data_IF_028226831559
#
_entry.id   IF_028226831559
#
_cell.length_a   1.000
_cell.length_b   1.000
_cell.length_c   1.000
_cell.angle_alpha   90.00
_cell.angle_beta   90.00
_cell.angle_gamma   90.00
#
_symmetry.space_group_name_H-M   'P 1'
#
loop_
_entity.id
_entity.type
_entity.pdbx_description
1 polymer ?
#
# COMPACT_ATOMS: atom_id res chain seq x y z
N UNK A 1 -21.83 6.68 15.98
CA UNK A 1 -20.30 6.66 15.92
C UNK A 1 -19.67 5.52 14.79
N UNK A 2 -20.07 4.10 15.48
CA UNK A 2 -20.13 2.83 14.86
C UNK A 2 -20.22 2.94 13.77
N UNK A 3 -22.02 3.37 13.06
CA UNK A 3 -21.81 3.75 11.68
C UNK A 3 -20.76 4.51 10.31
N UNK A 4 -20.28 5.80 11.06
CA UNK A 4 -19.47 6.28 10.58
C UNK A 4 -17.95 5.87 10.40
N UNK A 5 -17.69 5.42 10.99
CA UNK A 5 -16.44 4.73 11.51
C UNK A 5 -15.99 3.56 10.01
N UNK A 6 -17.32 2.66 9.75
CA UNK A 6 -17.30 1.82 9.20
C UNK A 6 -17.42 2.57 7.76
N UNK A 7 -17.90 3.19 7.60
CA UNK A 7 -18.24 3.96 6.26
C UNK A 7 -16.43 4.64 5.49
N UNK A 8 -15.93 5.24 7.12
CA UNK A 8 -14.46 5.33 6.57
C UNK A 8 -13.32 4.32 6.25
N UNK A 9 -13.83 3.42 6.71
CA UNK A 9 -12.85 2.23 6.77
C UNK A 9 -13.38 1.44 5.00
N UNK A 10 -14.19 1.51 5.01
CA UNK A 10 -14.51 1.23 3.50
C UNK A 10 -13.89 1.79 2.00
N UNK A 11 -13.95 3.13 2.71
CA UNK A 11 -13.79 4.42 1.50
C UNK A 11 -12.47 4.29 1.49
N UNK A 12 -11.36 3.80 2.95
CA UNK A 12 -9.84 3.54 2.90
C UNK A 12 -9.51 2.55 2.30
N UNK A 13 -10.07 1.53 2.59
CA UNK A 13 -10.02 0.03 1.92
C UNK A 13 -10.45 0.16 0.44
N UNK A 14 -11.23 0.67 -0.18
CA UNK A 14 -11.92 1.03 -1.75
C UNK A 14 -10.77 1.96 -2.34
N UNK A 15 -10.10 3.03 -1.75
CA UNK A 15 -9.32 3.63 -2.02
C UNK A 15 -7.50 3.27 -2.16
N UNK A 16 -7.45 2.27 -1.03
CA UNK A 16 -6.12 1.38 -1.16
C UNK A 16 -6.15 0.59 -2.22
N UNK A 17 -6.81 -0.29 -2.71
CA UNK A 17 -7.47 -1.05 -3.59
C UNK A 17 -7.02 -0.64 -5.40
N UNK A 18 -8.08 0.72 -5.10
CA UNK A 18 -7.92 1.54 -6.58
C UNK A 18 -6.10 1.77 -6.30
N UNK A 19 -5.40 2.00 -5.00
CA UNK A 19 -4.07 2.70 -5.42
C UNK A 19 -3.21 1.07 -6.16
N UNK A 20 -3.56 0.32 -5.47
CA UNK A 20 -2.98 -1.23 -5.67
C UNK A 20 -3.01 -0.91 -7.73
N UNK A 21 -4.47 -1.24 -8.02
CA UNK A 21 -4.82 -1.48 -9.13
C UNK A 21 -4.17 -0.36 -10.08
N UNK A 22 -4.11 1.08 -9.67
CA UNK A 22 -3.30 1.62 -10.38
C UNK A 22 -2.05 1.55 -10.64
N UNK A 23 -1.41 0.86 -9.66
CA UNK A 23 0.22 0.87 -9.49
C UNK A 23 0.57 -0.49 -10.63
N UNK A 24 -0.62 -1.53 -10.56
CA UNK A 24 -0.64 -2.82 -11.89
C UNK A 24 -1.24 -2.31 -12.96
N UNK A 25 -1.78 -1.21 -13.05
CA UNK A 25 -2.39 -0.48 -14.63
C UNK A 25 -0.62 0.17 -15.30
N UNK A 26 -0.48 0.89 -14.28
CA UNK A 26 1.45 1.22 -14.86
C UNK A 26 2.34 0.24 -15.74
N UNK A 27 2.57 -0.46 -14.43
CA UNK A 27 3.37 -1.65 -14.52
C UNK A 27 2.66 -2.48 -16.34
N UNK A 28 1.55 -2.53 -16.64
CA UNK A 28 1.39 -2.82 -17.70
C UNK A 28 0.80 -2.09 -19.02
N UNK A 29 1.25 -0.94 -18.57
CA UNK A 29 0.92 -0.01 -19.74
C UNK A 29 2.58 1.19 -20.33
N UNK A 30 3.19 1.00 -19.13
CA UNK A 30 4.72 1.69 -18.87
C UNK A 30 5.55 1.08 -18.80
N UNK A 31 5.36 -0.91 -18.31
CA UNK A 31 6.00 -1.48 -17.91
C UNK A 31 7.36 -1.05 -16.49
N UNK A 32 6.38 -0.25 -16.04
CA UNK A 32 7.11 0.40 -14.84
C UNK A 32 6.36 0.04 -13.61
N UNK A 33 6.58 -0.56 -12.77
CA UNK A 33 5.85 -0.50 -11.67
C UNK A 33 6.09 0.76 -10.58
N UNK A 34 4.95 1.04 -10.48
CA UNK A 34 4.78 2.32 -9.39
C UNK A 34 5.02 1.58 -7.83
N UNK A 35 6.02 1.90 -7.44
CA UNK A 35 6.30 1.36 -5.85
C UNK A 35 5.50 1.95 -4.63
N UNK A 36 5.53 3.36 -4.72
CA UNK A 36 5.01 4.44 -4.28
C UNK A 36 3.40 4.44 -4.19
N UNK A 37 2.97 4.15 -5.28
CA UNK A 37 1.26 3.79 -5.40
C UNK A 37 1.07 2.52 -4.92
N UNK A 38 1.78 1.53 -4.94
CA UNK A 38 1.54 0.09 -4.69
C UNK A 38 1.51 -0.03 -2.86
N UNK A 39 2.68 1.13 -2.66
CA UNK A 39 2.96 0.89 -0.84
C UNK A 39 2.09 1.70 -0.47
N UNK A 40 1.44 2.74 -0.41
CA UNK A 40 0.48 3.56 -0.58
C UNK A 40 -0.79 3.02 -0.25
N UNK A 41 -0.91 1.81 -1.57
CA UNK A 41 -2.42 0.77 -1.59
C UNK A 41 -2.12 -0.38 -0.84
N UNK A 42 -1.64 -0.30 -0.48
CA UNK A 42 -0.76 -1.84 0.18
C UNK A 42 -1.45 -0.79 2.29
N UNK A 43 -0.41 0.05 2.16
CA UNK A 43 -0.51 0.38 3.60
C UNK A 43 -1.93 0.67 3.70
N UNK A 44 -2.99 1.25 3.26
CA UNK A 44 -4.24 1.64 3.56
C UNK A 44 -5.01 0.59 3.69
N UNK A 45 -4.76 -0.86 2.84
CA UNK A 45 -5.85 -1.93 3.10
C UNK A 45 -5.02 -2.38 4.34
N UNK A 46 -3.86 -2.39 4.84
CA UNK A 46 -3.36 -3.09 6.16
C UNK A 46 -4.07 -1.90 6.54
N UNK A 47 -4.39 -1.00 7.13
CA UNK A 47 -4.61 0.43 7.82
C UNK A 47 -6.47 -0.17 8.56
N UNK A 48 -6.98 -0.26 7.16
CA UNK A 48 -8.29 -0.39 7.18
C UNK A 48 -8.85 -1.45 7.93
N UNK A 49 -8.03 -2.78 8.24
CA UNK A 49 -8.15 -4.06 8.79
C UNK A 49 -7.78 -3.87 9.91
N UNK A 50 -6.88 -3.31 10.80
CA UNK A 50 -6.29 -2.68 11.88
C UNK A 50 -7.47 -2.09 12.31
N UNK A 51 -7.96 -0.98 11.77
CA UNK A 51 -9.36 -0.20 12.70
C UNK A 51 -10.35 -1.21 12.66
N UNK A 52 -10.49 -2.22 11.44
CA UNK A 52 -12.02 -3.15 11.38
C UNK A 52 -11.47 -4.09 12.75
N UNK A 53 -10.72 -4.08 13.25
CA UNK A 53 -10.37 -4.85 14.46
C UNK A 53 -10.55 -4.62 15.62
N UNK A 54 -10.02 -3.44 15.25
CA UNK A 54 -9.32 -2.02 16.42
C UNK A 54 -11.41 -1.99 17.39
N UNK A 55 -11.75 -1.63 16.15
CA UNK A 55 -13.55 -1.73 16.57
C UNK A 55 -14.63 -2.66 16.40
N UNK A 56 -14.15 -3.99 16.93
CA UNK A 56 -14.43 -4.96 17.04
C UNK A 56 -15.36 -5.32 15.47
N UNK A 57 -15.69 -5.26 14.21
CA UNK A 57 -15.79 -5.59 13.07
C UNK A 57 -15.64 -6.80 12.54
N UNK A 58 -14.08 -7.01 12.75
CA UNK A 58 -13.76 -8.15 12.65
C UNK A 58 -13.05 -8.68 13.85
N UNK A 59 -13.28 -9.89 13.83
CA UNK A 59 -12.91 -10.66 14.27
C UNK A 59 -11.59 -11.13 14.54
N UNK A 60 -10.38 -11.00 15.36
CA UNK A 60 -8.63 -10.92 15.35
C UNK A 60 -8.90 -12.88 15.26
N UNK A 61 -7.99 -13.35 14.27
CA UNK A 61 -8.16 -14.10 13.62
C UNK A 61 -6.08 -14.31 12.74
N UNK A 62 -5.75 -15.42 13.07
CA UNK A 62 -4.34 -15.39 12.49
C UNK A 62 -4.61 -15.39 11.04
N UNK A 63 -5.36 -15.32 10.64
CA UNK A 63 -5.56 -15.30 8.78
C UNK A 63 -5.31 -12.96 8.89
N UNK A 64 -6.23 -12.54 9.74
CA UNK A 64 -5.48 -11.06 9.49
C UNK A 64 -4.27 -10.61 10.21
N UNK A 65 -4.14 -11.49 11.19
CA UNK A 65 -2.53 -10.98 11.70
C UNK A 65 -1.49 -11.39 10.36
N UNK A 66 -1.47 -12.43 9.72
CA UNK A 66 -0.62 -12.62 8.82
C UNK A 66 -0.96 -11.58 7.62
N UNK A 67 -2.03 -11.41 7.18
CA UNK A 67 -2.22 -10.30 6.57
C UNK A 67 -1.60 -9.41 6.48
N UNK A 68 -1.71 -8.52 8.00
CA UNK A 68 -1.22 -7.44 8.18
C UNK A 68 0.73 -7.83 8.15
N UNK A 69 0.93 -8.42 8.20
CA UNK A 69 2.43 -8.37 8.21
C UNK A 69 2.78 -8.59 6.53
N UNK A 70 2.27 -9.35 5.87
CA UNK A 70 2.69 -9.37 4.37
C UNK A 70 2.34 -7.90 3.69
N UNK A 71 0.99 -6.87 4.26
CA UNK A 71 0.80 -5.51 3.99
C UNK A 71 2.40 -5.09 4.02
N UNK A 72 2.85 -5.40 5.66
CA UNK A 72 4.00 -4.46 6.04
C UNK A 72 5.22 -4.50 5.38
N UNK A 73 5.47 -6.16 4.82
CA UNK A 73 6.53 -6.63 3.69
C UNK A 73 5.98 -6.16 2.91
N UNK A 74 5.74 -6.07 2.03
CA UNK A 74 5.23 -5.13 0.83
C UNK A 74 5.35 -3.69 0.81
N UNK A 75 4.89 -3.04 1.72
CA UNK A 75 5.15 -1.19 1.98
C UNK A 75 6.69 -1.71 1.76
N UNK A 76 7.33 -2.21 3.06
CA UNK A 76 8.90 -2.21 3.31
C UNK A 76 9.79 -2.34 2.08
N UNK A 77 9.47 -3.47 1.17
CA UNK A 77 10.23 -3.44 -0.01
C UNK A 77 9.64 -2.54 -1.08
N UNK A 78 8.46 -2.30 -1.15
CA UNK A 78 8.09 -1.38 -2.16
C UNK A 78 9.14 -0.06 -1.60
N UNK A 79 9.16 0.27 -0.64
CA UNK A 79 9.76 1.80 -0.26
C UNK A 79 11.55 1.74 -0.72
N UNK A 80 12.04 0.01 -0.50
CA UNK A 80 13.56 -0.08 -0.43
C UNK A 80 13.57 0.05 -2.22
N UNK A 81 12.40 -0.26 -2.67
CA UNK A 81 12.78 -0.69 -4.25
C UNK A 81 12.72 0.75 -4.85
N UNK A 82 11.90 2.12 -4.30
CA UNK A 82 11.73 3.47 -4.74
C UNK A 82 12.68 3.98 -4.48
N UNK A 83 13.12 3.74 -3.21
CA UNK A 83 14.72 4.64 -2.72
C UNK A 83 15.69 4.27 -3.81
N UNK A 84 15.99 3.00 -4.34
CA UNK A 84 16.48 2.61 -4.87
C UNK A 84 16.57 3.30 -6.67
N UNK A 85 15.38 3.01 -6.97
CA UNK A 85 15.01 3.76 -8.08
C UNK A 85 15.48 5.33 -8.32
N UNK A 86 15.34 5.84 -7.08
CA UNK A 86 15.06 7.34 -6.93
C UNK A 86 16.51 7.90 -6.80
N UNK A 87 17.65 6.86 -6.20
CA UNK A 87 19.32 7.03 -6.06
C UNK A 87 20.28 6.93 -7.49
N UNK A 88 19.64 5.94 -8.14
CA UNK A 88 20.12 5.45 -9.83
C UNK A 88 19.65 7.02 -10.63
N UNK A 89 18.19 7.20 -10.53
CA UNK A 89 18.10 8.29 -11.11
C UNK A 89 18.68 9.56 -10.93
N UNK A 90 18.99 9.89 -9.50
CA UNK A 90 19.96 11.00 -9.30
C UNK A 90 21.31 10.67 -9.74
N UNK A 91 21.86 9.10 -9.78
CA UNK A 91 23.52 9.63 -9.90
C UNK A 91 23.69 9.64 -11.34
N UNK A 92 22.72 9.17 -12.37
CA UNK A 92 22.50 9.27 -13.61
C UNK A 92 22.80 10.58 -14.18
N UNK A 93 21.67 11.78 -13.56
CA UNK A 93 21.85 13.26 -13.73
C UNK A 93 22.57 13.76 -12.80
N UNK A 94 24.04 13.23 -12.11
CA UNK A 94 25.12 13.52 -11.66
C UNK A 94 25.96 13.52 -12.55
N UNK A 95 25.93 12.20 -13.06
CA UNK A 95 26.97 11.87 -14.04
C UNK A 95 27.25 12.68 -15.28
N UNK A 96 26.09 12.83 -15.86
CA UNK A 96 25.68 14.17 -17.12
C UNK A 96 26.15 15.62 -16.92
N UNK A 97 26.16 16.20 -15.58
CA UNK A 97 26.62 17.53 -15.62
C UNK A 97 28.23 17.51 -15.23
#
# INVERSE_FOLDING_TARGET
MVDSALVWIVIVALAGAGGIGLSLFHYIRDADFDYVNAAIGVGAVGYSIELGMANGYLARNGLFDALMLICAGIVVVCAVLAVKRGQRGFRLLRSNS
#
